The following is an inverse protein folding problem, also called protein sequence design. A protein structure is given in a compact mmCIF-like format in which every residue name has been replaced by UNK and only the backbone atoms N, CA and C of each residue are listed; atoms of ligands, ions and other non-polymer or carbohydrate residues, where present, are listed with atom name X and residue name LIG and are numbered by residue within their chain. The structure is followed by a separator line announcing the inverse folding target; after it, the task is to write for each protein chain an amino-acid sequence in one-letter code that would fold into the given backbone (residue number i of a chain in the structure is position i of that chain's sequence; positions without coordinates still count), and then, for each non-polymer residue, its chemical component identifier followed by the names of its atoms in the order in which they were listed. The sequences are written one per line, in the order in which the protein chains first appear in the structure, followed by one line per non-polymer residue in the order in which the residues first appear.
data_IF_250997762864
#
_entry.id   IF_250997762864
#
_cell.length_a   1.000
_cell.length_b   1.000
_cell.length_c   1.000
_cell.angle_alpha   90.00
_cell.angle_beta   90.00
_cell.angle_gamma   90.00
#
_symmetry.space_group_name_H-M   'P 1'
#
loop_
_entity.id
_entity.type
_entity.pdbx_description
1 polymer ?
#
# COMPACT_ATOMS: atom_id res chain seq x y z
N UNK A 1 -1.27 19.85 -10.36
CA UNK A 1 -1.89 20.55 -9.13
C UNK A 1 -2.16 19.78 -8.09
N UNK A 2 -1.07 19.62 -7.20
CA UNK A 2 -0.94 18.65 -5.96
C UNK A 2 -1.21 19.46 -4.77
N UNK A 3 -2.67 18.70 -4.19
CA UNK A 3 -2.64 19.39 -2.64
C UNK A 3 -2.35 17.90 -1.38
N UNK A 4 -1.81 19.24 -0.28
CA UNK A 4 -1.50 18.37 0.65
C UNK A 4 -2.28 18.40 1.97
N UNK A 5 -2.27 17.68 3.24
CA UNK A 5 -3.14 18.19 4.26
C UNK A 5 -2.11 16.78 5.28
N UNK A 6 -2.40 17.36 6.65
CA UNK A 6 -1.10 16.50 7.61
C UNK A 6 -2.57 15.95 8.20
N UNK A 7 -1.93 14.58 9.21
CA UNK A 7 -2.89 14.21 10.13
C UNK A 7 -1.77 13.24 11.06
N UNK A 8 -1.90 13.95 12.65
CA UNK A 8 -1.49 13.31 13.58
C UNK A 8 -1.87 12.16 14.02
N UNK A 9 -0.95 10.69 13.78
CA UNK A 9 -1.31 9.60 14.20
C UNK A 9 -0.85 9.41 15.53
N UNK A 10 -1.31 8.21 16.69
CA UNK A 10 -0.32 7.82 17.51
C UNK A 10 0.92 7.19 17.45
N UNK A 11 1.30 7.08 15.65
CA UNK A 11 2.69 6.67 15.23
C UNK A 11 3.68 7.59 14.65
N UNK A 12 2.88 8.86 14.77
CA UNK A 12 3.75 9.69 14.30
C UNK A 12 2.95 10.53 12.90
N UNK A 13 3.59 11.60 12.63
CA UNK A 13 2.59 12.49 11.76
C UNK A 13 2.82 11.97 10.21
N UNK A 14 1.47 12.19 9.62
CA UNK A 14 0.75 11.44 8.51
C UNK A 14 1.01 12.66 7.33
N UNK A 15 1.23 12.83 6.26
CA UNK A 15 0.92 13.56 5.15
C UNK A 15 0.02 12.67 4.15
N UNK A 16 -0.61 13.93 3.70
CA UNK A 16 -2.18 13.10 2.92
C UNK A 16 -2.04 14.04 1.66
N UNK A 17 -1.89 13.36 0.44
CA UNK A 17 -1.93 14.01 -0.93
C UNK A 17 -3.36 13.42 -2.09
N UNK A 18 -3.93 14.77 -2.57
CA UNK A 18 -4.86 14.59 -3.42
C UNK A 18 -4.48 15.40 -4.48
N UNK A 19 -5.29 14.68 -6.00
CA UNK A 19 -5.53 15.38 -7.42
C UNK A 19 -6.56 16.57 -6.90
N UNK A 20 -7.18 17.04 -5.94
CA UNK A 20 -8.78 17.55 -5.53
C UNK A 20 -9.64 16.68 -5.61
N UNK A 21 -9.86 15.30 -6.25
CA UNK A 21 -10.73 14.22 -6.27
C UNK A 21 -10.54 13.16 -5.52
N UNK A 22 -9.46 12.64 -5.69
CA UNK A 22 -9.42 11.65 -4.97
C UNK A 22 -7.83 11.63 -4.05
N UNK A 23 -7.47 10.44 -3.26
CA UNK A 23 -6.31 10.27 -2.23
C UNK A 23 -5.41 9.76 -3.91
N UNK A 24 -3.88 10.61 -3.58
CA UNK A 24 -2.74 9.97 -4.51
C UNK A 24 -1.45 9.93 -3.40
N UNK A 25 -1.87 9.92 -2.10
CA UNK A 25 -0.68 9.72 -1.12
C UNK A 25 -1.04 9.91 -0.21
N UNK A 26 -0.54 8.75 1.26
CA UNK A 26 -0.46 8.80 2.26
C UNK A 26 0.78 8.12 2.44
N UNK A 27 1.65 8.89 3.27
CA UNK A 27 2.87 8.50 3.64
C UNK A 27 2.90 8.87 5.54
N UNK A 28 3.92 7.75 6.18
CA UNK A 28 4.36 8.79 7.41
C UNK A 28 6.11 9.08 7.15
N UNK A 29 5.50 10.43 7.90
CA UNK A 29 6.45 11.58 7.50
C UNK A 29 8.01 10.82 7.61
N UNK A 30 8.77 11.09 7.45
CA UNK A 30 10.17 10.74 7.11
C UNK A 30 10.12 9.28 6.61
N UNK A 31 9.33 8.17 6.36
CA UNK A 31 9.60 7.04 5.51
C UNK A 31 10.09 7.10 4.11
N UNK A 32 10.78 5.76 3.45
CA UNK A 32 11.18 5.91 2.41
C UNK A 32 10.53 5.77 1.28
N UNK A 33 10.48 6.90 0.53
CA UNK A 33 9.88 7.11 -0.70
C UNK A 33 8.63 8.02 -0.38
N UNK A 34 8.65 8.70 0.74
CA UNK A 34 8.03 9.73 1.14
C UNK A 34 7.61 10.45 -0.05
N UNK A 35 6.40 11.05 0.02
CA UNK A 35 6.36 11.90 -1.28
C UNK A 35 6.51 11.43 -2.84
N UNK A 36 6.12 10.52 -3.03
CA UNK A 36 6.64 9.72 -4.44
C UNK A 36 5.43 10.37 -5.63
N UNK A 37 4.61 10.62 -4.80
CA UNK A 37 3.69 11.19 -6.00
C UNK A 37 3.40 12.76 -5.75
N UNK A 38 4.13 13.30 -5.11
CA UNK A 38 4.16 14.64 -5.05
C UNK A 38 4.62 15.35 -6.06
N UNK A 39 4.44 16.33 -6.56
CA UNK A 39 4.98 17.32 -7.54
C UNK A 39 5.70 18.57 -6.79
N UNK A 40 6.59 19.03 -8.08
CA UNK A 40 7.45 20.51 -7.54
C UNK A 40 6.15 21.74 -6.98
N UNK A 41 4.87 21.41 -7.38
CA UNK A 41 3.86 22.35 -6.56
C UNK A 41 2.91 21.35 -5.93
N UNK A 42 2.91 21.65 -4.52
CA UNK A 42 2.17 21.40 -3.66
C UNK A 42 1.25 22.63 -2.88
N UNK A 43 0.15 22.34 -2.78
CA UNK A 43 -0.75 23.21 -2.19
C UNK A 43 -1.16 23.01 -0.59
N UNK A 44 -0.93 23.19 0.55
CA UNK A 44 -1.98 22.74 1.69
C UNK A 44 -3.29 23.33 0.98
N UNK A 45 -4.39 22.63 1.25
CA UNK A 45 -5.71 22.76 1.24
C UNK A 45 -6.81 21.70 2.50
N UNK A 46 -7.54 22.24 2.46
CA UNK A 46 -8.67 21.21 2.71
C UNK A 46 -9.75 21.05 2.04
N UNK A 47 -9.96 19.37 1.69
CA UNK A 47 -10.36 18.81 0.45
C UNK A 47 -11.51 17.63 1.35
N UNK A 48 -12.86 17.72 0.49
CA UNK A 48 -13.56 16.64 1.34
C UNK A 48 -12.73 15.24 1.09
N UNK A 49 -12.41 14.69 0.25
CA UNK A 49 -11.32 13.65 0.49
C UNK A 49 -10.42 13.21 1.64
N UNK A 50 -9.89 14.81 2.11
CA UNK A 50 -9.50 14.66 3.19
C UNK A 50 -9.34 14.47 4.55
N UNK A 51 -11.14 14.90 4.31
CA UNK A 51 -12.10 14.72 5.72
C UNK A 51 -12.11 13.52 5.81
N UNK A 52 -12.82 12.93 4.55
CA UNK A 52 -12.76 11.39 4.39
C UNK A 52 -11.66 10.54 5.01
N UNK A 53 -10.25 10.49 4.56
CA UNK A 53 -9.45 9.93 4.82
C UNK A 53 -8.97 10.44 6.70
N UNK A 54 -9.08 11.33 7.29
CA UNK A 54 -9.25 11.61 8.44
C UNK A 54 -10.52 10.69 9.39
N UNK A 55 -11.30 10.50 8.76
CA UNK A 55 -12.45 9.88 9.38
C UNK A 55 -11.56 8.30 9.31
N UNK A 56 -11.46 7.99 8.35
CA UNK A 56 -10.78 6.15 8.10
C UNK A 56 -9.56 6.43 8.98
N UNK A 57 -9.16 6.65 9.15
CA UNK A 57 -7.88 6.77 10.19
C UNK A 57 -7.95 7.14 11.11
N UNK A 58 -8.99 8.23 12.01
CA UNK A 58 -9.64 8.28 13.06
C UNK A 58 -10.35 6.50 13.38
N UNK A 59 -10.74 5.79 12.87
CA UNK A 59 -11.78 4.80 12.96
C UNK A 59 -10.94 3.86 13.54
N UNK A 60 -9.51 4.29 12.21
CA UNK A 60 -8.56 2.74 12.31
C UNK A 60 -7.65 2.59 13.34
N UNK A 61 -6.98 3.38 13.59
CA UNK A 61 -6.08 4.07 14.76
C UNK A 61 -6.95 4.10 16.77
N UNK A 62 -8.30 3.64 15.98
CA UNK A 62 -9.37 3.38 17.55
C UNK A 62 -8.99 1.75 17.76
N UNK A 63 -8.80 1.01 16.59
CA UNK A 63 -8.64 -0.38 16.62
C UNK A 63 -9.63 -0.99 16.59
N UNK A 64 -10.54 -0.13 15.31
CA UNK A 64 -11.67 -0.88 13.99
C UNK A 64 -10.91 -1.02 12.40
N UNK A 65 -12.23 -1.94 12.04
CA UNK A 65 -11.84 -1.84 10.46
C UNK A 65 -12.70 -0.59 10.17
N UNK A 66 -12.12 0.47 9.38
CA UNK A 66 -13.09 1.36 8.58
C UNK A 66 -14.14 0.09 7.55
N UNK A 67 -15.28 0.45 7.19
CA UNK A 67 -16.09 -0.12 6.69
C UNK A 67 -16.55 0.87 5.08
N UNK A 68 -15.50 1.62 4.78
CA UNK A 68 -15.51 2.75 3.49
C UNK A 68 -14.22 2.54 3.10
N UNK A 69 -14.16 3.17 2.03
CA UNK A 69 -12.47 3.31 1.47
C UNK A 69 -12.34 4.91 0.81
N UNK A 70 -12.03 5.54 1.00
CA UNK A 70 -11.49 6.98 0.36
C UNK A 70 -11.27 6.88 -0.89
N UNK A 71 -12.20 7.75 -1.82
CA UNK A 71 -11.73 7.66 -3.40
C UNK A 71 -9.99 7.63 -3.72
N UNK A 72 -9.31 7.06 -4.04
CA UNK A 72 -8.04 6.80 -4.03
C UNK A 72 -7.49 6.36 -5.78
N UNK A 73 -6.58 7.47 -6.37
CA UNK A 73 -6.19 7.31 -8.10
C UNK A 73 -4.37 6.89 -7.01
N UNK A 74 -4.02 5.59 -8.18
CA UNK A 74 -2.77 5.35 -7.84
C UNK A 74 -2.13 5.33 -9.30
N UNK A 75 -0.91 5.55 -9.32
CA UNK A 75 -0.32 5.86 -10.54
C UNK A 75 1.09 4.85 -10.01
N UNK A 76 1.22 4.34 -11.21
CA UNK A 76 2.73 3.40 -11.32
C UNK A 76 2.61 2.54 -12.36
N UNK A 77 3.93 1.93 -12.22
CA UNK A 77 3.81 0.59 -13.47
C UNK A 77 2.89 0.11 -13.50
N UNK A 78 2.83 -0.71 -14.74
CA UNK A 78 1.65 -2.02 -14.73
C UNK A 78 2.04 -3.03 -13.46
N UNK A 79 3.28 -3.53 -13.20
CA UNK A 79 3.47 -4.10 -11.97
C UNK A 79 3.23 -3.87 -10.94
N UNK A 80 3.37 -2.79 -10.65
CA UNK A 80 3.40 -1.78 -9.31
C UNK A 80 1.84 -2.02 -9.32
N UNK A 81 0.89 -1.18 -10.36
CA UNK A 81 -0.48 -1.27 -9.58
C UNK A 81 -0.84 -3.02 -9.92
N UNK A 82 -0.56 -3.95 -10.19
CA UNK A 82 -0.78 -5.09 -10.02
C UNK A 82 -0.62 -5.94 -8.84
N UNK A 83 0.35 -5.54 -8.29
CA UNK A 83 0.96 -5.71 -6.63
C UNK A 83 0.05 -5.21 -5.75
N UNK A 84 0.06 -3.97 -5.93
CA UNK A 84 -0.93 -3.08 -5.19
C UNK A 84 -2.55 -3.50 -4.52
N UNK A 85 -2.95 -3.95 -5.85
CA UNK A 85 -4.29 -4.70 -6.45
C UNK A 85 -4.30 -5.74 -5.36
N UNK A 86 -3.08 -6.77 -5.40
CA UNK A 86 -3.58 -7.67 -4.86
C UNK A 86 -3.19 -7.61 -2.79
N UNK A 87 -2.57 -6.09 -2.48
CA UNK A 87 -2.55 -5.79 -1.01
C UNK A 87 -3.72 -5.75 -0.47
N UNK A 88 -4.54 -5.10 -1.37
CA UNK A 88 -5.97 -4.77 -1.18
C UNK A 88 -6.84 -6.10 -1.27
N UNK A 89 -6.76 -7.09 -1.57
CA UNK A 89 -7.11 -8.45 -0.96
C UNK A 89 -6.88 -8.95 0.47
N UNK A 90 -5.58 -8.53 0.59
CA UNK A 90 -5.13 -9.20 2.38
C UNK A 90 -6.31 -8.41 3.37
N UNK A 91 -7.30 -9.10 3.79
CA UNK A 91 -8.24 -9.14 4.99
C UNK A 91 -7.68 -8.20 6.21
N UNK A 92 -8.29 -7.28 6.88
CA UNK A 92 -7.80 -6.73 7.84
C UNK A 92 -7.39 -8.10 9.18
N UNK A 93 -6.43 -7.74 9.78
CA UNK A 93 -5.95 -8.46 10.49
C UNK A 93 -5.14 -9.86 9.81
N UNK A 94 -5.17 -9.75 8.78
CA UNK A 94 -4.48 -10.89 8.07
C UNK A 94 -3.22 -10.61 7.42
N UNK A 95 -2.05 -11.68 6.85
CA UNK A 95 -1.01 -11.11 6.20
C UNK A 95 -1.01 -12.27 5.21
N UNK A 96 0.00 -11.49 4.77
CA UNK A 96 0.30 -12.43 2.83
C UNK A 96 1.91 -12.60 2.56
N UNK A 97 2.59 -13.36 2.47
CA UNK A 97 4.01 -13.80 2.08
C UNK A 97 4.33 -13.22 0.84
N UNK A 98 5.50 -12.29 0.64
CA UNK A 98 6.07 -11.97 -0.65
C UNK A 98 5.93 -12.91 -2.12
N UNK A 99 6.04 -14.27 -1.43
CA UNK A 99 6.09 -15.53 -2.24
C UNK A 99 4.65 -15.72 -2.81
N UNK A 100 3.79 -15.52 -1.73
CA UNK A 100 2.39 -15.96 -1.70
C UNK A 100 1.91 -15.13 -2.98
N UNK A 101 2.30 -13.36 -2.60
CA UNK A 101 1.92 -12.21 -4.07
C UNK A 101 2.73 -12.58 -5.07
N UNK A 102 4.11 -12.87 -5.00
CA UNK A 102 4.62 -13.42 -6.62
C UNK A 102 3.59 -14.71 -7.38
N UNK A 103 2.80 -15.98 -6.39
CA UNK A 103 2.52 -16.50 -6.87
C UNK A 103 1.10 -16.51 -7.54
N UNK A 104 0.36 -15.30 -6.96
CA UNK A 104 -0.75 -14.85 -7.23
C UNK A 104 -0.74 -13.85 -8.84
N UNK A 105 0.73 -13.30 -9.02
CA UNK A 105 0.71 -12.77 -10.23
C UNK A 105 1.45 -13.58 -10.59
N UNK A 106 1.54 -14.75 -11.25
CA UNK A 106 2.23 -15.44 -12.10
C UNK A 106 0.79 -16.49 -12.50
N UNK A 107 0.04 -16.75 -11.45
CA UNK A 107 -1.59 -17.28 -11.65
C UNK A 107 -2.56 -16.02 -12.76
N UNK A 108 -2.01 -15.24 -12.73
CA UNK A 108 -3.04 -13.97 -13.14
C UNK A 108 -2.47 -13.76 -14.70
N UNK A 109 -1.08 -14.22 -14.82
CA UNK A 109 -1.03 -14.18 -16.36
C UNK A 109 -1.28 -16.06 -17.03
N UNK A 110 -1.65 -16.77 -16.32
CA UNK A 110 -1.69 -18.41 -16.90
C UNK A 110 -3.27 -18.57 -17.33
N UNK A 111 -4.45 -17.35 -17.46
CA UNK A 111 -6.12 -17.15 -17.66
C UNK A 111 -5.87 -16.91 -18.80
N UNK A 112 -5.19 -15.93 -19.53
CA UNK A 112 -5.47 -15.12 -20.64
C UNK A 112 -5.42 -15.68 -21.76
N UNK A 113 -5.55 -15.67 -22.99
CA UNK A 113 -4.98 -15.66 -24.41
C UNK A 113 -4.49 -14.08 -25.01
N UNK A 114 -3.01 -14.47 -24.25
CA UNK A 114 -1.91 -13.44 -24.59
C UNK A 114 -2.50 -12.90 -26.47
N UNK A 115 -2.36 -11.62 -26.44
CA UNK A 115 -1.95 -11.42 -28.05
C UNK A 115 -0.41 -11.56 -28.32
N UNK A 116 -0.01 -12.18 -29.29
CA UNK A 116 0.97 -12.80 -29.87
C UNK A 116 1.63 -13.98 -29.08
N UNK A 117 1.15 -15.55 -30.20
CA UNK A 117 1.80 -16.32 -29.93
C UNK A 117 3.18 -16.54 -30.08
N UNK A 118 4.12 -16.48 -29.06
CA UNK A 118 5.55 -16.46 -29.38
C UNK A 118 6.11 -16.36 -28.25
N UNK A 119 6.14 -15.85 -27.32
CA UNK A 119 6.99 -15.93 -25.79
C UNK A 119 5.93 -16.71 -24.76
N UNK A 120 6.49 -18.20 -24.64
CA UNK A 120 6.30 -19.00 -23.53
C UNK A 120 7.06 -18.11 -22.53
N UNK A 121 6.44 -17.86 -21.19
CA UNK A 121 7.51 -17.38 -20.57
C UNK A 121 8.44 -18.59 -19.68
N UNK A 122 9.36 -18.83 -20.26
CA UNK A 122 10.55 -20.07 -20.25
C UNK A 122 10.25 -20.03 -17.94
N UNK A 123 10.77 -20.93 -17.44
CA UNK A 123 10.16 -21.17 -16.50
C UNK A 123 11.45 -20.63 -15.49
N UNK A 124 11.69 -19.43 -16.18
CA UNK A 124 12.78 -18.50 -15.77
C UNK A 124 11.86 -17.37 -15.35
N UNK A 125 10.82 -16.89 -15.13
CA UNK A 125 10.05 -16.20 -15.20
C UNK A 125 9.67 -16.40 -13.70
N UNK A 126 9.71 -16.62 -13.09
CA UNK A 126 9.79 -16.95 -11.42
C UNK A 126 10.15 -15.20 -11.01
N UNK A 127 8.55 -14.13 -10.48
CA UNK A 127 8.68 -13.38 -10.21
C UNK A 127 9.24 -13.12 -8.62
N UNK A 128 10.63 -12.75 -9.05
CA UNK A 128 11.53 -12.81 -7.61
C UNK A 128 10.92 -11.62 -6.41
N UNK A 129 10.84 -12.47 -5.27
CA UNK A 129 10.10 -11.96 -4.06
C UNK A 129 10.75 -10.33 -4.05
N UNK A 130 11.98 -10.58 -4.20
CA UNK A 130 12.79 -8.55 -4.29
C UNK A 130 12.16 -7.86 -5.55
N UNK A 131 11.44 -8.33 -6.34
CA UNK A 131 10.94 -7.37 -7.15
C UNK A 131 9.01 -6.72 -6.76
N UNK A 132 8.79 -8.27 -6.03
CA UNK A 132 7.89 -7.79 -5.62
C UNK A 132 7.79 -6.95 -4.06
N UNK A 133 9.18 -6.98 -3.49
CA UNK A 133 8.96 -6.42 -2.21
C UNK A 133 9.02 -5.12 -2.75
N UNK A 134 10.51 -4.56 -4.04
CA UNK A 134 10.14 -3.08 -4.30
C UNK A 134 8.94 -2.12 -4.85
N UNK A 135 8.27 -2.93 -5.19
CA UNK A 135 6.29 -2.73 -5.45
C UNK A 135 5.99 -2.79 -4.73
N UNK A 136 5.73 -3.46 -3.04
CA UNK A 136 5.50 -3.10 -2.15
C UNK A 136 5.91 -1.99 -1.36
N UNK A 137 6.94 -1.52 -1.31
CA UNK A 137 7.70 -0.47 -0.86
C UNK A 137 7.30 0.61 -1.29
N UNK A 138 7.24 0.51 -2.64
CA UNK A 138 6.78 1.77 -3.41
C UNK A 138 5.19 2.20 -3.52
N UNK A 139 4.38 1.37 -2.61
CA UNK A 139 3.23 1.79 -2.19
C UNK A 139 2.69 3.20 -1.83
N UNK A 140 2.06 4.32 -2.36
CA UNK A 140 1.82 5.33 -2.25
C UNK A 140 1.16 5.83 -0.90
N UNK A 141 -0.27 5.19 -1.03
CA UNK A 141 -1.25 4.89 0.05
C UNK A 141 -0.86 3.95 1.24
N UNK A 142 -0.07 4.17 2.19
CA UNK A 142 0.04 3.69 3.19
C UNK A 142 -0.80 3.21 3.85
N UNK A 143 -1.32 2.37 4.61
CA UNK A 143 -2.13 1.91 5.93
C UNK A 143 -3.37 0.84 5.00
N UNK A 144 -4.18 2.25 3.99
CA UNK A 144 -5.64 2.04 3.58
C UNK A 144 -5.03 0.81 2.47
N UNK A 145 -4.06 1.11 1.98
CA UNK A 145 -3.76 0.07 0.78
C UNK A 145 -2.28 -1.15 1.61
N UNK A 146 -2.21 -1.83 2.14
CA UNK A 146 -2.19 -2.18 3.47
C UNK A 146 -0.79 -3.39 3.60
N UNK A 147 0.21 -2.30 2.79
CA UNK A 147 1.52 -2.72 2.52
C UNK A 147 2.30 -3.32 4.02
N UNK A 148 1.53 -2.95 5.32
CA UNK A 148 2.47 -3.62 6.16
C UNK A 148 1.54 -4.84 6.59
N UNK A 149 0.74 -5.94 5.92
CA UNK A 149 0.14 -6.48 6.19
C UNK A 149 1.38 -7.82 5.10
N UNK A 150 2.02 -7.41 4.33
CA UNK A 150 3.16 -8.19 3.54
C UNK A 150 4.44 -8.80 4.61
N UNK A 151 4.38 -9.77 4.83
CA UNK A 151 5.48 -10.53 5.88
C UNK A 151 6.66 -11.36 5.15
N UNK A 152 7.39 -11.50 5.40
CA UNK A 152 8.69 -12.60 5.25
C UNK A 152 8.18 -13.93 5.55
N UNK A 153 9.14 -14.77 4.85
CA UNK A 153 9.06 -16.38 5.16
C UNK A 153 9.26 -16.36 7.12
N UNK A 154 8.17 -17.39 7.38
CA UNK A 154 7.88 -17.51 8.85
C UNK A 154 7.50 -16.21 9.73
N UNK A 155 6.94 -15.51 8.92
CA UNK A 155 6.22 -14.21 9.69
C UNK A 155 7.78 -13.12 10.04
N UNK A 156 8.44 -12.88 9.27
CA UNK A 156 9.32 -11.76 9.03
C UNK A 156 9.15 -10.57 9.33
N UNK A 157 9.16 -9.23 9.98
CA UNK A 157 8.58 -7.90 9.65
C UNK A 157 9.50 -7.09 9.29
N UNK A 158 10.44 -7.68 8.25
CA UNK A 158 11.30 -6.77 7.17
C UNK A 158 10.58 -6.23 6.19
N UNK A 159 11.52 -5.05 5.28
CA UNK A 159 10.75 -4.59 3.97
C UNK A 159 9.76 -3.56 4.23
N UNK A 160 9.41 -2.98 5.06
CA UNK A 160 8.01 -1.80 5.51
C UNK A 160 9.04 -0.62 4.83
N UNK A 161 8.26 0.28 4.37
CA UNK A 161 8.61 1.84 4.18
C UNK A 161 8.65 2.32 5.54
N UNK A 162 8.15 2.33 5.88
CA UNK A 162 8.14 2.94 7.64
C UNK A 162 8.91 2.61 8.79
N UNK A 163 9.34 1.76 8.11
CA UNK A 163 9.75 0.67 9.51
C UNK A 163 9.38 -0.43 9.99
N UNK A 164 10.08 -1.25 10.41
CA UNK A 164 9.66 -2.46 11.27
C UNK A 164 9.04 -2.36 12.67
N UNK A 165 9.08 -1.39 13.27
CA UNK A 165 8.41 -0.94 14.48
C UNK A 165 7.36 -0.16 14.32
N UNK A 166 7.04 0.24 13.22
CA UNK A 166 5.80 0.94 13.00
C UNK A 166 4.71 -0.53 12.40
N UNK A 167 5.16 -0.89 11.41
CA UNK A 167 4.60 -2.64 11.34
C UNK A 167 4.58 -2.92 12.14
N UNK A 168 5.02 -3.35 12.71
CA UNK A 168 4.61 -4.38 14.18
C UNK A 168 3.61 -3.87 15.07
N UNK A 169 3.45 -2.37 15.20
CA UNK A 169 2.68 -1.24 15.38
C UNK A 169 1.08 -1.28 15.36
N UNK A 170 1.36 -1.48 13.24
CA UNK A 170 0.11 -1.18 12.71
C UNK A 170 -0.58 -2.92 12.80
N UNK A 171 -0.02 -4.20 12.51
CA UNK A 171 -0.25 -5.40 12.88
C UNK A 171 -0.78 -5.74 14.14
N UNK A 172 -0.25 -5.24 15.07
CA UNK A 172 -0.49 -5.94 16.46
C UNK A 172 -2.00 -4.34 17.09
N UNK A 173 -2.49 -3.70 16.58
CA UNK A 173 -3.47 -3.27 16.15
C UNK A 173 -5.05 -3.67 15.87
N UNK A 174 -4.48 -4.35 14.36
CA UNK A 174 -5.53 -4.96 13.63
C UNK A 174 -5.56 -6.57 14.29
N UNK A 175 -4.95 -6.97 15.11
CA UNK A 175 -4.74 -8.42 15.58
C UNK A 175 -4.29 -8.05 17.32
N UNK A 176 -4.80 -7.98 17.73
CA UNK A 176 -4.28 -7.63 19.16
C UNK A 176 -3.90 -9.03 19.99
N UNK A 177 -2.65 -9.17 20.70
CA UNK A 177 -2.53 -10.65 21.09
C UNK A 177 -3.50 -10.44 22.07
N UNK A 178 -3.94 -12.02 22.61
CA UNK A 178 -5.21 -12.35 23.60
C UNK A 178 -3.84 -11.94 24.93
#
# INVERSE_FOLDING_TARGET
MVFISHYDSPLGGITLASDGEALTGLWFDGQKHYGSTLGRDCQEKDLPVFVETRQWLDIYFSGWEPDFTPPMRMEGTPFQKAVWEILRTIPYGGTMTYGEIAAKLCEGYSDGPGPGAGARPGPTRRMSAQAVGGAVGHNPISIIVPCHRVVGAGGSLTGYAAGPEKKKQLLSLEYPAP
#
